data_IF_819871883003
#
_entry.id   IF_819871883003
#
_cell.length_a   1.000
_cell.length_b   1.000
_cell.length_c   1.000
_cell.angle_alpha   90.00
_cell.angle_beta   90.00
_cell.angle_gamma   90.00
#
_symmetry.space_group_name_H-M   'P 1'
#
loop_
_entity.id
_entity.type
_entity.pdbx_description
1 polymer ?
#
# COMPACT_ATOMS: atom_id res chain seq x y z
N UNK A 1 -8.71 0.79 3.71
CA UNK A 1 -9.26 -0.73 3.78
C UNK A 1 -7.70 -1.66 3.96
N UNK A 2 -7.19 -1.91 3.29
CA UNK A 2 -5.80 -2.67 3.44
C UNK A 2 -4.99 -2.22 4.50
N UNK A 3 -5.13 -1.10 5.15
CA UNK A 3 -4.23 -0.69 6.21
C UNK A 3 -5.12 -1.20 7.49
N UNK A 4 -6.38 -1.00 7.64
CA UNK A 4 -6.95 -1.06 8.99
C UNK A 4 -7.06 -2.64 8.96
N UNK A 5 -7.20 -3.41 8.21
CA UNK A 5 -7.18 -4.70 7.94
C UNK A 5 -5.91 -5.09 8.28
N UNK A 6 -4.58 -4.92 7.83
CA UNK A 6 -3.40 -5.23 8.29
C UNK A 6 -3.18 -5.06 9.94
N UNK A 7 -3.53 -3.72 10.15
CA UNK A 7 -2.94 -3.38 11.26
C UNK A 7 -4.21 -4.41 12.29
N UNK A 8 -5.23 -4.38 12.02
CA UNK A 8 -5.80 -5.28 12.75
C UNK A 8 -5.41 -6.80 12.53
N UNK A 9 -5.03 -7.13 12.06
CA UNK A 9 -3.94 -8.57 11.82
C UNK A 9 -2.93 -8.25 12.59
N UNK A 10 -2.17 -7.51 12.92
CA UNK A 10 -1.34 -7.45 13.51
C UNK A 10 -1.78 -6.78 14.71
N UNK A 11 -2.46 -6.16 15.13
CA UNK A 11 -3.26 -6.46 16.76
C UNK A 11 -3.29 -7.46 17.46
N UNK A 12 -4.14 -8.10 16.98
CA UNK A 12 -4.31 -9.60 16.75
C UNK A 12 -3.06 -10.55 17.57
N UNK A 13 -2.13 -10.46 16.83
CA UNK A 13 -0.48 -10.86 16.67
C UNK A 13 0.08 -10.69 17.60
N UNK A 14 0.39 -9.04 18.11
CA UNK A 14 0.55 -8.88 19.20
C UNK A 14 -0.06 -9.11 21.00
N UNK A 15 -1.35 -8.77 20.79
CA UNK A 15 -2.13 -9.36 21.88
C UNK A 15 -1.91 -11.56 22.10
N UNK A 16 -2.09 -11.76 21.43
CA UNK A 16 -1.34 -13.22 20.96
C UNK A 16 0.33 -13.50 21.80
N UNK A 17 0.87 -12.94 21.43
CA UNK A 17 2.01 -12.72 21.86
C UNK A 17 2.67 -11.97 23.21
N UNK A 18 1.54 -11.66 24.06
CA UNK A 18 1.46 -11.07 25.08
C UNK A 18 2.03 -9.17 24.70
N UNK A 19 2.45 -8.94 23.31
CA UNK A 19 2.85 -7.47 22.85
C UNK A 19 1.91 -6.27 22.94
N UNK A 20 1.98 -4.97 22.91
CA UNK A 20 0.66 -3.84 22.87
C UNK A 20 1.10 -3.60 21.61
N UNK A 21 0.58 -3.60 20.45
CA UNK A 21 0.50 -2.72 19.40
C UNK A 21 0.00 -1.37 19.27
N UNK A 22 0.60 -0.41 18.76
CA UNK A 22 -0.07 0.87 18.55
C UNK A 22 -0.11 0.83 16.94
N UNK A 23 -1.67 1.04 16.84
CA UNK A 23 -1.90 1.83 15.78
C UNK A 23 -1.46 3.02 15.63
N UNK A 24 -1.72 2.82 13.48
CA UNK A 24 -1.16 4.00 12.71
C UNK A 24 -2.48 5.07 12.77
N UNK A 25 -3.48 4.10 12.11
CA UNK A 25 -4.85 4.87 12.11
C UNK A 25 -5.69 4.25 13.17
N UNK A 26 -6.30 5.12 13.75
CA UNK A 26 -7.03 5.13 15.44
C UNK A 26 -8.13 5.81 15.19
N UNK A 27 -9.56 5.51 15.85
CA UNK A 27 -10.62 6.16 16.03
C UNK A 27 -11.25 6.38 14.73
N UNK A 28 -11.85 7.19 14.88
CA UNK A 28 -13.07 7.75 14.22
C UNK A 28 -12.49 7.87 12.63
N UNK A 29 -11.00 7.35 12.13
CA UNK A 29 -10.28 7.23 10.85
C UNK A 29 -10.32 6.23 10.27
N UNK A 30 -10.66 5.13 11.56
CA UNK A 30 -10.47 3.72 10.96
C UNK A 30 -11.01 3.12 9.78
N UNK A 31 -11.20 2.68 8.84
CA UNK A 31 -12.03 2.14 7.52
C UNK A 31 -13.27 1.53 8.04
N UNK A 32 -13.26 0.46 9.34
CA UNK A 32 -14.51 -0.63 9.74
C UNK A 32 -15.12 0.79 10.83
N UNK A 33 -14.70 1.66 11.02
CA UNK A 33 -16.08 3.04 11.63
C UNK A 33 -16.55 4.15 10.69
N UNK A 34 -15.75 4.17 9.71
CA UNK A 34 -16.46 5.62 8.95
C UNK A 34 -16.80 4.84 7.25
N UNK A 35 -15.83 3.83 7.28
CA UNK A 35 -16.40 3.98 5.53
C UNK A 35 -16.83 2.04 6.03
N UNK A 36 -17.18 1.48 6.70
CA UNK A 36 -17.95 0.10 6.20
C UNK A 36 -18.10 -0.48 7.96
N UNK A 37 -18.73 0.73 9.01
CA UNK A 37 -19.13 -0.27 10.15
C UNK A 37 -20.34 -1.17 10.18
N UNK A 38 -19.84 -2.39 10.82
CA UNK A 38 -20.86 -3.78 10.98
C UNK A 38 -21.53 -3.56 11.79
N UNK A 39 -22.78 -4.07 11.91
CA UNK A 39 -23.40 -4.78 12.77
C UNK A 39 -23.29 -6.01 13.39
N UNK A 40 -23.68 -6.46 14.98
CA UNK A 40 -23.56 -7.71 15.12
C UNK A 40 -23.10 -8.90 14.58
N UNK A 41 -24.76 -8.65 13.32
CA UNK A 41 -24.87 -10.12 12.32
C UNK A 41 -23.17 -10.15 11.35
N UNK A 42 -22.48 -8.71 11.29
CA UNK A 42 -21.37 -8.86 10.33
C UNK A 42 -22.16 -7.96 9.10
N UNK A 43 -23.15 -7.52 9.06
CA UNK A 43 -23.68 -7.23 7.58
C UNK A 43 -23.38 -5.45 7.79
N UNK A 44 -23.04 -4.65 6.93
CA UNK A 44 -22.72 -3.21 6.89
C UNK A 44 -24.15 -2.73 7.48
N UNK A 45 -23.70 -2.06 8.39
CA UNK A 45 -24.72 -0.65 8.98
C UNK A 45 -24.64 0.43 7.83
N UNK A 46 -25.80 0.28 7.29
CA UNK A 46 -25.95 1.37 6.25
C UNK A 46 -26.24 2.86 7.27
N UNK A 47 -26.54 2.39 8.01
CA UNK A 47 -27.67 3.66 8.92
C UNK A 47 -26.33 4.56 9.24
N UNK A 48 -25.03 3.82 10.05
CA UNK A 48 -23.83 4.68 10.24
C UNK A 48 -23.17 4.98 9.26
N UNK A 49 -22.99 4.28 8.21
CA UNK A 49 -22.08 4.31 7.04
C UNK A 49 -22.50 5.77 6.55
N UNK A 50 -21.21 6.19 6.31
CA UNK A 50 -21.34 7.71 6.21
C UNK A 50 -21.42 8.20 4.61
N UNK A 51 -22.48 8.54 3.91
CA UNK A 51 -23.22 8.34 2.73
C UNK A 51 -23.12 10.17 2.25
N UNK A 52 -23.10 10.52 0.65
CA UNK A 52 -23.86 11.79 0.47
C UNK A 52 -22.88 13.17 0.31
N UNK A 53 -23.03 14.21 1.01
CA UNK A 53 -22.15 15.19 1.33
C UNK A 53 -21.39 15.15 1.98
N UNK A 54 -21.73 14.50 3.51
CA UNK A 54 -21.13 14.29 4.20
C UNK A 54 -19.83 13.44 4.17
N UNK A 55 -20.04 12.16 3.45
CA UNK A 55 -18.57 12.13 3.35
C UNK A 55 -18.12 12.18 2.13
N UNK A 56 -18.20 13.26 1.19
CA UNK A 56 -17.58 13.78 0.36
C UNK A 56 -16.69 15.32 1.59
N UNK A 57 -17.04 15.77 2.08
CA UNK A 57 -16.73 16.61 3.15
C UNK A 57 -16.14 15.70 3.92
N UNK A 58 -16.28 14.74 4.85
CA UNK A 58 -15.43 13.91 5.82
C UNK A 58 -14.13 13.79 5.04
N UNK A 59 -14.04 13.12 3.72
CA UNK A 59 -13.31 12.61 2.99
C UNK A 59 -11.96 14.01 2.64
N UNK A 60 -12.35 14.67 2.39
CA UNK A 60 -11.80 16.43 1.59
C UNK A 60 -11.39 17.03 2.70
N UNK A 61 -12.04 17.15 4.00
CA UNK A 61 -11.76 18.19 4.35
C UNK A 61 -11.16 17.34 6.42
N UNK A 62 -11.41 16.61 6.33
CA UNK A 62 -11.23 15.58 7.60
C UNK A 62 -10.03 14.48 7.57
N UNK A 63 -10.26 13.43 6.44
CA UNK A 63 -9.76 12.04 6.53
C UNK A 63 -8.44 12.47 5.35
N UNK A 64 -8.40 12.81 4.23
CA UNK A 64 -7.49 13.57 3.70
C UNK A 64 -6.25 14.19 3.83
N UNK A 65 -7.01 15.47 5.37
CA UNK A 65 -5.73 16.24 5.74
C UNK A 65 -5.28 15.66 6.84
N UNK A 66 -5.80 14.60 7.31
CA UNK A 66 -5.40 14.13 9.08
C UNK A 66 -3.95 12.75 8.21
N UNK A 67 -4.35 12.22 7.28
CA UNK A 67 -3.59 11.12 6.09
C UNK A 67 -2.22 12.38 5.90
N UNK A 68 -2.26 12.89 5.56
CA UNK A 68 -1.19 13.76 4.85
C UNK A 68 -0.50 14.35 5.91
N UNK A 69 -0.83 14.44 7.37
CA UNK A 69 -0.23 14.73 8.43
C UNK A 69 1.19 13.73 8.81
N UNK A 70 0.92 12.76 8.34
CA UNK A 70 1.44 11.45 8.96
C UNK A 70 3.07 11.88 8.20
N UNK A 71 3.03 11.99 6.98
CA UNK A 71 4.36 12.89 6.78
C UNK A 71 4.88 13.49 8.03
N UNK A 72 4.41 14.47 8.30
CA UNK A 72 5.12 15.87 9.26
C UNK A 72 5.15 14.65 11.11
N UNK A 73 4.43 14.00 10.96
CA UNK A 73 4.29 13.51 12.38
C UNK A 73 5.49 11.78 12.47
N UNK A 74 5.39 11.12 11.43
CA UNK A 74 6.21 9.72 11.57
C UNK A 74 7.41 10.16 12.42
N UNK A 75 8.60 8.95 12.40
CA UNK A 75 9.62 9.21 13.19
C UNK A 75 10.30 8.77 12.17
N UNK A 76 10.62 8.27 11.35
CA UNK A 76 11.39 8.09 10.02
C UNK A 76 10.87 8.09 8.64
N UNK A 77 11.04 8.59 7.90
CA UNK A 77 11.15 8.42 6.33
C UNK A 77 10.58 7.13 5.40
N UNK A 78 11.42 5.98 6.22
CA UNK A 78 11.03 4.74 5.70
C UNK A 78 9.93 3.80 6.44
N UNK A 79 9.12 5.16 7.21
CA UNK A 79 8.21 4.30 7.88
C UNK A 79 6.82 4.30 6.89
N UNK A 80 6.22 3.00 7.29
CA UNK A 80 4.46 2.93 6.70
C UNK A 80 3.77 4.34 6.88
N UNK A 81 3.89 4.68 8.05
CA UNK A 81 3.44 6.48 8.30
C UNK A 81 3.49 7.46 7.81
N UNK A 82 4.86 7.18 7.51
CA UNK A 82 5.75 8.79 6.16
C UNK A 82 5.19 8.47 5.22
N UNK A 83 5.06 6.86 4.51
CA UNK A 83 4.83 7.21 2.95
C UNK A 83 3.20 6.92 2.89
N UNK A 84 2.62 6.64 3.82
CA UNK A 84 1.02 7.19 3.99
C UNK A 84 0.84 8.12 3.88
N UNK A 85 1.93 9.90 4.89
CA UNK A 85 1.69 11.02 4.54
C UNK A 85 2.12 11.50 2.92
N UNK A 86 2.84 11.07 2.32
CA UNK A 86 3.64 11.33 1.14
C UNK A 86 2.63 11.12 -0.24
N UNK A 87 2.12 9.78 0.04
CA UNK A 87 0.90 9.23 -1.30
C UNK A 87 -0.25 10.52 -1.25
N UNK A 88 -0.49 10.95 0.16
CA UNK A 88 -2.02 11.28 0.53
C UNK A 88 -1.49 13.32 0.03
N UNK A 89 -0.65 13.58 0.05
CA UNK A 89 0.26 14.98 -0.01
C UNK A 89 0.02 15.26 -1.17
N UNK A 90 -0.12 14.18 -2.69
CA UNK A 90 -0.13 14.60 -3.94
C UNK A 90 -1.71 14.18 -4.44
N UNK A 91 -2.48 13.39 -3.40
CA UNK A 91 -3.72 13.18 -3.90
C UNK A 91 -4.58 13.90 -3.38
N UNK A 92 -5.78 14.39 -4.63
CA UNK A 92 -7.05 14.79 -3.92
C UNK A 92 -8.20 13.98 -4.46
N UNK A 93 -9.31 14.02 -3.99
CA UNK A 93 -10.25 13.61 -3.76
C UNK A 93 -10.89 14.65 -5.58
N UNK A 94 -11.15 13.79 -6.77
CA UNK A 94 -12.01 14.19 -7.44
C UNK A 94 -13.40 13.93 -7.41
N UNK A 95 -13.82 13.16 -6.84
CA UNK A 95 -15.57 12.81 -6.84
C UNK A 95 -16.35 13.29 -6.08
N UNK A 96 -16.88 14.23 -6.59
CA UNK A 96 -17.88 15.42 -6.14
C UNK A 96 -19.27 14.43 -5.64
N UNK A 97 -19.55 13.57 -6.68
CA UNK A 97 -20.88 13.08 -5.64
C UNK A 97 -20.63 11.55 -4.57
N UNK A 98 -21.44 11.97 -3.53
CA UNK A 98 -21.20 11.29 -2.19
C UNK A 98 -21.43 10.35 -2.65
N UNK A 99 -22.95 9.73 -3.60
CA UNK A 99 -23.08 8.60 -3.71
C UNK A 99 -22.23 8.04 -4.93
N UNK A 100 -21.74 8.14 -5.81
CA UNK A 100 -20.79 7.60 -6.31
C UNK A 100 -19.51 7.55 -5.66
N UNK A 101 -19.22 8.04 -4.79
CA UNK A 101 -18.07 7.79 -3.61
C UNK A 101 -18.36 6.68 -2.72
N UNK A 102 -19.90 6.95 -2.32
CA UNK A 102 -20.08 5.51 -1.35
C UNK A 102 -20.12 4.23 -2.31
N UNK A 103 -20.73 3.97 -3.68
CA UNK A 103 -20.83 3.04 -4.28
C UNK A 103 -19.24 1.96 -4.77
N UNK A 104 -18.43 3.46 -4.65
CA UNK A 104 -17.20 3.16 -4.94
C UNK A 104 -16.48 2.67 -3.57
N UNK A 105 -16.57 2.86 -2.44
CA UNK A 105 -16.45 2.45 -1.15
C UNK A 105 -16.73 1.07 -0.53
N UNK A 106 -18.27 0.79 -1.34
CA UNK A 106 -18.83 -0.40 -1.32
C UNK A 106 -17.93 -1.69 -1.85
N UNK A 107 -17.93 -1.52 -3.20
CA UNK A 107 -16.65 -2.00 -3.95
C UNK A 107 -15.21 -2.47 -3.13
N UNK A 108 -14.73 -1.69 -2.42
CA UNK A 108 -13.51 -1.34 -2.41
C UNK A 108 -13.81 -2.62 -0.72
N UNK A 109 -14.80 -2.18 -0.17
CA UNK A 109 -15.29 -3.12 0.84
C UNK A 109 -15.59 -4.65 0.82
N UNK A 110 -15.78 -4.77 -0.78
CA UNK A 110 -16.22 -6.24 -0.63
C UNK A 110 -14.76 -6.65 -1.34
N UNK A 111 -13.82 -6.13 -1.64
CA UNK A 111 -12.51 -7.03 -1.53
C UNK A 111 -11.57 -7.28 -0.14
N UNK A 112 -11.20 -8.63 -0.07
CA UNK A 112 -10.73 -9.35 0.28
C UNK A 112 -9.04 -8.52 0.37
N UNK A 113 -8.42 -8.88 1.47
CA UNK A 113 -7.04 -8.09 2.01
C UNK A 113 -5.98 -9.51 3.03
N UNK A 114 -7.01 -10.48 3.46
CA UNK A 114 -6.91 -11.18 4.50
C UNK A 114 -6.20 -12.52 4.71
N UNK A 115 -6.17 -13.36 3.61
CA UNK A 115 -5.29 -14.02 3.20
C UNK A 115 -4.34 -13.98 2.13
N UNK A 116 -3.27 -14.69 2.53
CA UNK A 116 -2.07 -14.55 1.22
C UNK A 116 -2.58 -14.58 -0.34
N UNK A 117 -3.79 -15.06 -0.81
CA UNK A 117 -4.23 -15.02 -2.44
C UNK A 117 -5.02 -13.94 -2.55
N UNK A 118 -5.63 -13.60 -1.23
CA UNK A 118 -5.84 -11.92 -1.55
C UNK A 118 -5.06 -11.11 -2.06
N UNK A 119 -3.78 -11.27 -1.04
CA UNK A 119 -2.87 -10.07 -1.25
C UNK A 119 -2.48 -10.54 -2.77
N UNK A 120 -2.28 -11.39 -3.02
CA UNK A 120 -1.75 -11.91 -4.15
C UNK A 120 -2.61 -11.48 -5.69
N UNK A 121 -3.73 -11.70 -5.68
CA UNK A 121 -5.08 -10.65 -6.25
C UNK A 121 -4.92 -9.64 -6.66
N UNK A 122 -4.76 -8.67 -5.33
CA UNK A 122 -4.72 -7.51 -5.60
C UNK A 122 -3.45 -7.35 -6.18
N UNK A 123 -2.48 -7.61 -5.82
CA UNK A 123 -1.13 -7.42 -6.51
C UNK A 123 -1.05 -7.55 -7.84
N UNK A 124 -1.74 -8.06 -8.36
CA UNK A 124 -1.68 -8.95 -9.91
C UNK A 124 -2.69 -8.24 -10.37
N UNK A 125 -3.96 -7.01 -9.73
CA UNK A 125 -5.35 -6.34 -10.39
C UNK A 125 -4.15 -5.09 -10.31
N UNK A 126 -3.54 -4.51 -9.27
CA UNK A 126 -2.61 -3.17 -9.37
C UNK A 126 -1.63 -3.32 -10.41
N UNK A 127 -0.98 -4.05 -10.60
CA UNK A 127 0.33 -4.61 -11.86
C UNK A 127 -0.43 -4.26 -12.80
N UNK A 128 -1.68 -4.69 -13.70
CA UNK A 128 -2.54 -5.18 -14.45
C UNK A 128 -2.88 -3.60 -14.56
N UNK A 129 -3.34 -3.00 -13.94
CA UNK A 129 -3.54 -1.37 -14.17
C UNK A 129 -2.17 -0.86 -14.94
N UNK A 130 -1.33 -0.81 -13.55
CA UNK A 130 0.10 -0.13 -14.35
C UNK A 130 0.33 -0.66 -15.78
N UNK A 131 0.32 -2.11 -16.14
CA UNK A 131 0.54 -2.17 -17.25
C UNK A 131 -0.35 -1.22 -18.26
N UNK A 132 -1.44 -1.33 -18.17
CA UNK A 132 -2.82 -0.28 -18.93
C UNK A 132 -2.47 1.22 -18.82
N UNK A 133 -2.21 1.41 -17.83
CA UNK A 133 -1.45 2.66 -17.97
C UNK A 133 -0.03 3.17 -18.78
N UNK A 134 0.74 2.24 -18.55
CA UNK A 134 1.70 2.13 -19.47
C UNK A 134 1.64 1.92 -21.23
N UNK A 135 0.39 1.71 -21.42
CA UNK A 135 0.22 1.21 -22.58
C UNK A 135 -0.48 2.27 -23.36
N UNK A 136 -1.12 3.12 -22.49
CA UNK A 136 -2.65 4.37 -22.82
C UNK A 136 -2.17 5.69 -23.50
N UNK A 137 -0.76 5.86 -23.99
CA UNK A 137 -0.55 7.05 -24.80
C UNK A 137 1.06 7.41 -24.80
N UNK A 138 1.51 8.23 -24.93
CA UNK A 138 2.83 8.53 -25.38
C UNK A 138 3.81 8.61 -24.31
N UNK A 139 3.41 8.80 -23.09
CA UNK A 139 4.39 8.49 -21.98
C UNK A 139 3.84 7.46 -21.03
N UNK A 140 3.04 6.38 -21.55
CA UNK A 140 2.68 5.11 -20.57
C UNK A 140 3.71 4.30 -20.88
N UNK A 141 4.68 3.82 -21.97
CA UNK A 141 5.40 2.60 -21.44
C UNK A 141 6.89 3.31 -20.57
N UNK A 142 6.67 4.65 -20.16
CA UNK A 142 7.90 5.04 -19.31
C UNK A 142 7.84 4.68 -17.81
N UNK A 143 6.63 3.69 -17.53
CA UNK A 143 6.91 3.14 -16.04
C UNK A 143 6.44 1.87 -15.83
N UNK A 144 6.59 0.72 -17.32
CA UNK A 144 6.48 -0.90 -16.91
C UNK A 144 7.49 -1.53 -17.93
N UNK A 145 8.22 -1.80 -17.28
CA UNK A 145 9.34 -3.05 -17.42
C UNK A 145 8.42 -4.61 -17.69
N UNK A 146 7.90 -5.23 -18.86
CA UNK A 146 7.51 -6.67 -18.71
C UNK A 146 8.41 -7.24 -18.05
N UNK A 147 7.14 -7.99 -16.71
CA UNK A 147 7.88 -8.50 -15.31
C UNK A 147 8.82 -10.13 -15.66
N UNK A 148 8.74 -10.38 -16.82
CA UNK A 148 9.26 -11.72 -17.61
C UNK A 148 11.07 -11.41 -17.71
N UNK A 149 10.51 -10.51 -18.07
CA UNK A 149 12.23 -9.51 -18.58
C UNK A 149 13.19 -9.47 -17.18
N UNK A 150 12.11 -8.63 -16.11
CA UNK A 150 12.95 -8.38 -14.68
C UNK A 150 13.02 -9.82 -14.10
N UNK A 151 12.45 -10.65 -13.78
CA UNK A 151 12.27 -12.03 -13.31
C UNK A 151 13.62 -12.98 -14.15
N UNK A 152 13.96 -12.77 -15.22
CA UNK A 152 15.16 -13.16 -16.06
C UNK A 152 16.15 -12.85 -15.86
N UNK A 153 15.99 -11.82 -15.33
CA UNK A 153 17.53 -10.79 -14.76
C UNK A 153 17.70 -11.19 -13.70
N UNK A 154 16.72 -10.87 -12.46
CA UNK A 154 16.51 -11.17 -11.58
C UNK A 154 17.47 -12.28 -11.12
N UNK A 155 17.07 -13.38 -11.48
CA UNK A 155 16.98 -14.70 -11.59
C UNK A 155 19.10 -15.24 -12.23
N UNK A 156 19.22 -14.29 -13.05
CA UNK A 156 20.69 -14.54 -13.85
C UNK A 156 21.70 -13.68 -12.72
N UNK A 157 21.25 -12.33 -12.02
CA UNK A 157 22.17 -11.78 -11.14
C UNK A 157 22.11 -12.40 -9.54
N UNK A 158 20.98 -13.08 -9.21
CA UNK A 158 20.47 -13.94 -7.88
C UNK A 158 21.04 -13.32 -6.57
N UNK A 159 20.26 -12.10 -6.30
CA UNK A 159 20.72 -11.45 -5.47
C UNK A 159 20.27 -12.47 -4.39
N UNK A 160 21.45 -11.91 -2.46
CA UNK A 160 21.40 -13.06 -1.95
C UNK A 160 20.63 -11.85 -0.51
N UNK A 161 20.02 -12.45 0.39
CA UNK A 161 19.89 -11.49 1.69
C UNK A 161 21.10 -11.28 2.45
N UNK A 162 21.32 -10.05 2.63
CA UNK A 162 21.85 -9.09 3.03
C UNK A 162 22.25 -7.79 1.99
N UNK A 163 22.74 -8.55 0.95
CA UNK A 163 22.66 -7.57 -0.48
C UNK A 163 21.85 -6.38 -0.17
N UNK A 164 22.43 -5.41 -0.94
CA UNK A 164 21.43 -4.20 -1.22
C UNK A 164 21.28 -3.85 -2.83
N UNK A 165 19.42 -4.02 -3.14
CA UNK A 165 19.45 -3.64 -4.60
C UNK A 165 18.82 -2.13 -4.77
N UNK A 166 19.10 -1.42 -5.75
CA UNK A 166 19.36 -0.08 -5.92
C UNK A 166 18.57 -0.16 -7.36
N UNK A 167 17.34 0.73 -7.83
CA UNK A 167 17.35 0.89 -8.48
C UNK A 167 17.16 2.57 -8.79
N UNK A 168 17.88 3.05 -9.58
CA UNK A 168 17.66 4.53 -9.40
C UNK A 168 17.15 5.43 -10.63
N UNK A 169 16.12 4.95 -10.98
CA UNK A 169 14.87 5.06 -11.99
C UNK A 169 13.85 4.20 -12.12
N UNK A 170 13.19 3.73 -10.71
CA UNK A 170 12.17 3.01 -10.62
C UNK A 170 11.20 2.61 -10.57
N UNK A 171 10.28 4.41 -11.08
CA UNK A 171 9.13 4.02 -12.07
C UNK A 171 7.90 3.39 -11.38
N UNK A 172 7.50 2.46 -11.37
CA UNK A 172 6.70 1.71 -10.82
C UNK A 172 7.20 0.62 -9.54
N UNK A 173 7.87 0.40 -9.72
CA UNK A 173 9.10 -0.39 -8.68
C UNK A 173 9.38 -1.57 -9.08
N UNK A 174 9.02 -2.02 -10.03
CA UNK A 174 9.30 -3.31 -10.82
C UNK A 174 10.13 -4.33 -10.37
N UNK A 175 11.42 -3.85 -10.96
CA UNK A 175 12.63 -4.44 -10.13
C UNK A 175 12.68 -4.88 -9.14
N UNK A 176 12.54 -3.58 -7.85
CA UNK A 176 12.56 -4.02 -6.44
C UNK A 176 11.56 -4.79 -6.17
N UNK A 177 9.93 -5.00 -6.70
CA UNK A 177 9.25 -5.96 -6.10
C UNK A 177 10.11 -7.37 -6.94
N UNK A 178 10.19 -7.33 -7.90
CA UNK A 178 10.60 -8.51 -8.53
C UNK A 178 11.78 -9.09 -7.55
N UNK A 179 12.57 -9.07 -7.54
CA UNK A 179 13.69 -9.12 -6.83
C UNK A 179 13.21 -9.43 -5.03
N UNK A 180 12.45 -8.49 -4.55
CA UNK A 180 11.91 -8.54 -3.14
C UNK A 180 11.02 -10.18 -3.24
N UNK A 181 10.07 -10.46 -3.89
CA UNK A 181 9.64 -11.77 -4.10
C UNK A 181 11.08 -12.67 -4.24
N UNK A 182 11.56 -13.02 -5.57
CA UNK A 182 13.14 -13.90 -5.30
C UNK A 182 14.12 -13.94 -4.16
N UNK A 183 13.83 -12.76 -3.59
CA UNK A 183 14.87 -13.29 -2.00
C UNK A 183 13.87 -13.40 -1.33
N UNK A 184 12.90 -13.27 -0.91
CA UNK A 184 11.90 -14.06 0.11
C UNK A 184 11.55 -15.07 0.31
N UNK A 185 12.13 -15.95 -0.93
CA UNK A 185 12.38 -17.32 -0.75
C UNK A 185 13.10 -18.00 -0.06
N UNK A 186 14.31 -16.73 0.11
CA UNK A 186 15.75 -17.55 0.74
C UNK A 186 15.25 -17.08 2.45
N UNK A 187 14.31 -16.42 2.89
CA UNK A 187 14.62 -16.52 4.81
C UNK A 187 14.25 -17.68 5.01
N UNK A 188 15.05 -17.51 6.18
CA UNK A 188 15.34 -18.41 7.12
C UNK A 188 15.52 -18.50 8.72
N UNK A 189 15.49 -17.21 8.54
CA UNK A 189 15.31 -16.12 10.08
C UNK A 189 14.40 -15.36 10.46
N UNK A 190 13.91 -14.52 11.33
CA UNK A 190 13.34 -13.42 11.48
C UNK A 190 14.11 -12.54 11.40
N UNK A 191 15.23 -12.15 11.37
CA UNK A 191 16.69 -11.12 10.86
C UNK A 191 16.45 -11.35 9.70
N UNK A 192 16.86 -12.22 8.57
CA UNK A 192 16.67 -12.40 7.49
C UNK A 192 15.61 -11.69 7.18
N UNK A 193 14.29 -11.70 7.62
CA UNK A 193 13.30 -10.69 7.13
C UNK A 193 13.12 -9.12 7.92
N UNK A 194 14.05 -9.10 8.78
CA UNK A 194 13.97 -7.72 9.51
C UNK A 194 14.81 -7.07 8.23
N UNK A 195 16.13 -7.55 7.89
CA UNK A 195 17.21 -7.22 6.86
C UNK A 195 16.44 -7.22 5.03
N UNK A 196 15.32 -7.80 4.79
CA UNK A 196 14.88 -7.86 3.60
C UNK A 196 13.89 -6.38 3.69
N UNK A 197 13.05 -6.54 4.81
CA UNK A 197 12.09 -5.67 5.16
C UNK A 197 12.67 -3.54 5.04
N UNK A 198 14.09 -3.59 5.66
CA UNK A 198 14.45 -2.82 6.24
C UNK A 198 15.85 -1.67 5.64
N UNK A 199 16.44 -2.76 5.08
CA UNK A 199 17.34 -2.47 4.33
C UNK A 199 18.34 -2.64 3.25
N UNK A 200 17.33 -3.67 2.63
CA UNK A 200 17.68 -4.14 0.97
C UNK A 200 17.32 -3.09 0.03
N UNK A 201 16.29 -2.90 -0.24
CA UNK A 201 15.54 -2.25 -1.44
C UNK A 201 16.03 -0.20 -1.28
N UNK A 202 16.09 0.37 -2.25
CA UNK A 202 16.64 1.72 -2.20
C UNK A 202 16.03 1.55 -3.67
N UNK A 203 15.38 3.04 -3.91
CA UNK A 203 14.81 3.32 -5.23
C UNK A 203 14.78 5.05 -5.56
N UNK A 204 15.02 5.55 -6.27
CA UNK A 204 14.21 7.20 -6.63
C UNK A 204 13.85 7.42 -7.90
N UNK A 205 12.09 8.04 -7.78
CA UNK A 205 11.82 8.08 -8.43
C UNK A 205 11.53 9.52 -8.76
N UNK A 206 11.73 10.46 -9.83
CA UNK A 206 11.66 11.89 -9.73
C UNK A 206 10.09 12.45 -9.86
N UNK A 207 9.35 11.44 -10.77
CA UNK A 207 7.98 12.02 -11.03
C UNK A 207 7.08 11.67 -9.78
N UNK A 208 6.57 12.91 -9.07
CA UNK A 208 5.31 11.97 -7.96
C UNK A 208 4.28 11.48 -8.02
N UNK A 209 3.37 11.17 -9.65
CA UNK A 209 2.49 9.79 -9.38
C UNK A 209 3.35 8.39 -9.92
N UNK A 210 4.42 8.50 -10.47
CA UNK A 210 5.00 6.83 -10.84
C UNK A 210 5.64 6.63 -9.14
N UNK A 211 6.43 7.95 -8.51
CA UNK A 211 6.39 7.48 -6.79
C UNK A 211 5.77 6.83 -6.05
N UNK A 212 4.28 7.55 -6.74
CA UNK A 212 2.56 7.13 -5.41
C UNK A 212 2.21 5.57 -5.93
N UNK A 213 2.88 5.38 -7.40
CA UNK A 213 2.70 4.14 -7.78
C UNK A 213 3.59 3.00 -7.11
N UNK A 214 4.87 3.34 -7.49
CA UNK A 214 5.81 2.25 -6.30
C UNK A 214 5.83 2.27 -5.43
N UNK A 215 5.70 3.16 -4.60
CA UNK A 215 5.10 3.16 -3.15
C UNK A 215 4.23 2.53 -2.70
N UNK A 216 2.66 2.04 -3.41
CA UNK A 216 1.98 1.20 -3.31
C UNK A 216 2.37 -0.03 -3.85
N UNK A 217 3.29 0.19 -5.03
CA UNK A 217 3.31 -1.09 -5.40
C UNK A 217 3.98 -2.30 -4.72
N UNK A 218 4.94 -1.40 -4.09
CA UNK A 218 6.16 -2.17 -2.21
C UNK A 218 5.22 -2.51 -1.48
N UNK A 219 4.26 -1.69 -1.18
CA UNK A 219 3.45 -2.10 0.19
C UNK A 219 2.79 -3.32 -0.14
N UNK A 220 2.10 -3.69 -1.34
CA UNK A 220 1.13 -4.44 -1.97
C UNK A 220 1.75 -6.77 -2.26
N UNK A 221 3.16 -5.59 -2.35
CA UNK A 221 4.15 -6.75 -2.43
C UNK A 221 4.65 -7.45 -0.55
N UNK A 222 3.90 -6.40 0.23
CA UNK A 222 4.69 -6.59 1.49
C UNK A 222 5.86 -5.92 1.77
N UNK A 223 6.61 -5.28 1.31
CA UNK A 223 7.82 -4.01 1.67
C UNK A 223 6.95 -2.83 1.68
N UNK A 224 6.68 -2.76 3.54
CA UNK A 224 6.01 -1.27 3.87
C UNK A 224 6.96 -0.17 4.28
N UNK A 225 8.32 -0.61 4.76
CA UNK A 225 9.56 -0.09 5.26
C UNK A 225 10.65 0.29 3.96
N UNK A 226 10.08 0.75 2.62
CA UNK A 226 11.09 0.83 1.77
C UNK A 226 11.96 1.66 1.51
N UNK A 227 12.90 1.86 1.03
CA UNK A 227 13.17 3.06 0.96
C UNK A 227 13.83 4.07 -0.86
N UNK A 228 12.42 4.08 -0.97
CA UNK A 228 11.90 5.11 -2.11
C UNK A 228 12.15 6.36 -2.25
N UNK A 229 12.92 7.21 -2.60
CA UNK A 229 12.77 8.63 -2.51
C UNK A 229 12.73 9.65 -4.33
#
# INVERSE_FOLDING_TARGET
KYLDDLETEQEMNAELSGKEYKRIITGFFRWSVWAAPKKENGELDVVNAMTGKDLVEFVDTKLFPTLKKFKDTASASNTLEYKIGEIFSELRNKIQSGYNLREIINKIDSLAFQSAEDKHEMTVLYESKIQRMGNAGRNGGEYYTPRPLIRAIVEVVNPQIGETVYDPACGSAGFLCEAFAYMQEQIKSVSDSDILQQTTFFGTEKKGLPYIIATMNMIFHGVAAHNII
#
